data_IF_001992321334
#
_entry.id   IF_001992321334
#
_cell.length_a   1.000
_cell.length_b   1.000
_cell.length_c   1.000
_cell.angle_alpha   90.00
_cell.angle_beta   90.00
_cell.angle_gamma   90.00
#
_symmetry.space_group_name_H-M   'P 1'
#
loop_
_entity.id
_entity.type
_entity.pdbx_description
1 polymer ?
#
# COMPACT_ATOMS: atom_id res chain seq x y z
N UNK A 1 -92.87 29.05 -1.01
CA UNK A 1 -93.67 28.08 0.10
C UNK A 1 -92.71 27.28 0.20
N UNK A 2 -92.83 26.98 1.27
CA UNK A 2 -92.00 25.61 1.96
C UNK A 2 -92.23 24.08 0.79
N UNK A 3 -91.06 23.41 1.79
CA UNK A 3 -91.35 22.44 1.79
C UNK A 3 -89.67 22.05 1.77
N UNK A 4 -88.24 21.59 2.55
CA UNK A 4 -87.92 20.93 3.29
C UNK A 4 -87.86 19.30 2.69
N UNK A 5 -87.28 18.37 2.83
CA UNK A 5 -86.23 17.56 4.11
C UNK A 5 -85.60 16.84 3.33
N UNK A 6 -84.35 16.10 3.35
CA UNK A 6 -83.72 15.62 4.58
C UNK A 6 -83.47 13.59 3.88
N UNK A 7 -82.21 13.34 3.79
CA UNK A 7 -81.82 11.88 4.35
C UNK A 7 -81.35 11.13 3.50
N UNK A 8 -80.94 10.72 3.54
CA UNK A 8 -79.87 8.87 2.41
C UNK A 8 -78.61 8.65 2.17
N UNK A 9 -77.63 8.77 4.14
CA UNK A 9 -76.76 7.58 3.50
C UNK A 9 -77.17 6.19 3.10
N UNK A 10 -75.68 6.10 2.23
CA UNK A 10 -75.67 4.56 2.06
C UNK A 10 -73.69 4.09 1.88
N UNK A 11 -73.45 3.49 2.33
CA UNK A 11 -72.17 3.13 2.54
C UNK A 11 -72.11 1.91 1.67
N UNK A 12 -70.90 1.94 0.81
CA UNK A 12 -70.89 0.57 0.14
C UNK A 12 -69.22 0.72 0.16
N UNK A 13 -68.60 -0.20 1.37
CA UNK A 13 -67.25 -1.05 1.27
C UNK A 13 -66.93 -1.76 0.18
N UNK A 14 -65.94 -1.28 -0.60
CA UNK A 14 -65.44 -2.46 -1.30
C UNK A 14 -63.95 -2.44 -1.21
N UNK A 15 -64.08 -3.59 -0.81
CA UNK A 15 -62.41 -4.57 -0.29
C UNK A 15 -61.11 -4.51 -1.27
N UNK A 16 -60.38 -3.48 -1.16
CA UNK A 16 -58.98 -3.42 -1.85
C UNK A 16 -58.16 -3.97 -1.09
N UNK A 17 -58.20 -5.64 -2.03
CA UNK A 17 -56.72 -6.57 -1.00
C UNK A 17 -55.65 -5.84 -1.91
N UNK A 18 -55.10 -5.13 -1.44
CA UNK A 18 -53.37 -5.94 -2.00
C UNK A 18 -53.13 -6.31 -3.49
N UNK A 19 -51.62 -5.39 -4.00
CA UNK A 19 -50.40 -5.65 -4.51
C UNK A 19 -49.81 -4.24 -4.25
N UNK A 20 -49.42 -4.74 -2.98
CA UNK A 20 -48.19 -3.68 -2.49
C UNK A 20 -46.90 -3.91 -3.80
N UNK A 21 -46.78 -3.22 -4.12
CA UNK A 21 -45.39 -3.60 -5.25
C UNK A 21 -44.32 -3.62 -4.07
N UNK A 22 -43.89 -4.17 -3.76
CA UNK A 22 -42.45 -4.39 -3.08
C UNK A 22 -41.45 -3.90 -3.92
N UNK A 23 -41.19 -2.70 -4.01
CA UNK A 23 -40.09 -2.07 -4.31
C UNK A 23 -38.95 -2.78 -3.29
N UNK A 24 -38.65 -3.68 -3.99
CA UNK A 24 -37.43 -4.08 -3.30
C UNK A 24 -36.28 -3.32 -3.52
N UNK A 25 -35.65 -2.93 -2.18
CA UNK A 25 -34.13 -1.97 -2.01
C UNK A 25 -33.63 -2.72 -3.18
N UNK A 26 -33.68 -1.83 -4.32
CA UNK A 26 -32.10 -2.01 -4.66
C UNK A 26 -30.86 -1.66 -3.68
N UNK A 27 -30.02 -2.79 -3.54
CA UNK A 27 -28.76 -2.02 -2.51
C UNK A 27 -28.24 -1.05 -2.86
N UNK A 28 -28.78 -0.20 -2.75
CA UNK A 28 -27.77 1.48 -3.23
C UNK A 28 -26.31 0.89 -1.81
N UNK A 29 -25.51 0.34 -2.40
CA UNK A 29 -24.09 0.09 -1.53
C UNK A 29 -23.23 1.07 -2.45
N UNK A 30 -23.46 2.88 -2.06
CA UNK A 30 -22.97 3.63 -2.73
C UNK A 30 -21.65 3.69 -2.51
N UNK A 31 -20.45 3.66 -3.57
CA UNK A 31 -19.59 4.30 -3.76
C UNK A 31 -19.87 5.21 -4.68
N UNK A 32 -20.33 6.31 -3.74
CA UNK A 32 -20.49 7.42 -4.44
C UNK A 32 -19.40 8.63 -4.46
N UNK A 33 -18.95 9.06 -5.57
CA UNK A 33 -17.44 9.35 -5.75
C UNK A 33 -16.21 9.42 -5.40
N UNK A 34 -15.50 9.62 -6.18
CA UNK A 34 -13.83 9.72 -6.39
C UNK A 34 -13.32 10.51 -5.14
N UNK A 35 -14.06 11.54 -5.02
CA UNK A 35 -13.79 12.36 -3.64
C UNK A 35 -13.60 11.79 -2.36
N UNK A 36 -14.76 11.23 -2.32
CA UNK A 36 -15.80 10.43 -1.48
C UNK A 36 -14.63 9.75 -0.66
N UNK A 37 -13.88 8.44 -1.96
CA UNK A 37 -13.56 7.03 -1.82
C UNK A 37 -11.55 7.94 -1.20
N UNK A 38 -11.54 9.15 -1.52
CA UNK A 38 -10.18 9.37 -1.22
C UNK A 38 -10.26 10.33 0.28
N UNK A 39 -11.31 10.67 0.21
CA UNK A 39 -11.52 11.23 1.98
C UNK A 39 -11.42 10.57 2.75
N UNK A 40 -12.33 9.20 2.72
CA UNK A 40 -12.16 8.09 3.66
C UNK A 40 -11.62 7.36 3.80
N UNK A 41 -10.18 7.80 2.98
CA UNK A 41 -9.23 6.93 2.66
C UNK A 41 -7.94 7.58 3.37
N UNK A 42 -8.11 8.68 3.57
CA UNK A 42 -7.29 9.61 3.93
C UNK A 42 -7.36 9.54 5.84
N UNK A 43 -8.15 9.39 6.15
CA UNK A 43 -9.01 8.47 7.15
C UNK A 43 -8.78 7.00 7.80
N UNK A 44 -8.19 6.48 7.10
CA UNK A 44 -7.86 5.25 7.17
C UNK A 44 -9.45 4.36 7.13
N UNK A 45 -10.49 4.47 6.87
CA UNK A 45 -11.37 3.98 6.50
C UNK A 45 -11.76 3.25 5.04
N UNK A 46 -11.29 2.31 5.17
CA UNK A 46 -11.39 1.23 3.82
C UNK A 46 -12.88 0.55 3.71
N UNK A 47 -13.56 1.44 3.08
CA UNK A 47 -14.85 1.13 2.98
C UNK A 47 -15.31 -0.57 2.82
N UNK A 48 -14.46 -1.29 2.36
CA UNK A 48 -14.09 -2.74 1.59
C UNK A 48 -13.24 -3.79 2.37
N UNK A 49 -14.47 -4.53 2.95
CA UNK A 49 -14.22 -5.77 3.98
C UNK A 49 -13.05 -6.41 3.26
N UNK A 50 -12.15 -6.22 4.30
CA UNK A 50 -11.26 -7.60 3.84
C UNK A 50 -11.36 -9.07 3.99
N UNK A 51 -11.83 -9.39 2.54
CA UNK A 51 -12.05 -11.32 2.61
C UNK A 51 -10.93 -11.80 2.71
N UNK A 52 -10.87 -12.43 3.78
CA UNK A 52 -9.57 -13.53 3.73
C UNK A 52 -9.55 -14.46 2.64
N UNK A 53 -10.69 -15.12 1.84
CA UNK A 53 -10.33 -15.58 0.51
C UNK A 53 -9.80 -14.77 -0.62
N UNK A 54 -9.85 -13.71 -0.58
CA UNK A 54 -8.93 -12.78 -1.21
C UNK A 54 -8.06 -12.35 -1.56
N UNK A 55 -7.11 -13.70 -2.01
CA UNK A 55 -5.84 -13.85 -1.91
C UNK A 55 -4.75 -13.68 -3.45
N UNK A 56 -3.96 -12.84 -3.39
CA UNK A 56 -3.51 -13.32 -5.03
C UNK A 56 -2.49 -11.87 -5.18
N UNK A 57 -1.71 -11.89 -6.52
CA UNK A 57 -0.59 -10.78 -6.80
C UNK A 57 -1.39 -9.77 -7.54
N UNK A 58 -1.11 -8.47 -6.66
CA UNK A 58 -1.45 -7.42 -7.72
C UNK A 58 -0.74 -6.25 -8.11
N UNK A 59 -0.22 -5.32 -8.90
CA UNK A 59 0.42 -4.46 -8.94
C UNK A 59 -0.01 -3.16 -9.34
N UNK A 60 1.10 -2.34 -8.99
CA UNK A 60 0.98 -0.80 -8.99
C UNK A 60 1.91 -0.12 -9.96
N UNK A 61 1.03 -0.15 -11.27
CA UNK A 61 2.07 0.16 -12.80
C UNK A 61 2.27 1.40 -12.56
N UNK A 62 3.01 1.66 -13.36
CA UNK A 62 3.75 3.28 -13.50
C UNK A 62 3.74 3.65 -14.82
N UNK A 63 3.21 2.88 -15.63
CA UNK A 63 3.18 3.44 -16.94
C UNK A 63 2.66 4.56 -17.50
N UNK A 64 3.19 5.61 -18.26
CA UNK A 64 2.41 6.46 -18.06
C UNK A 64 2.69 7.82 -17.33
N UNK A 65 3.24 7.24 -16.41
CA UNK A 65 3.03 9.05 -15.03
C UNK A 65 4.47 9.47 -15.42
N UNK A 66 3.87 11.02 -15.51
CA UNK A 66 4.61 12.04 -16.09
C UNK A 66 5.77 12.10 -14.80
N UNK A 67 7.23 11.90 -15.24
CA UNK A 67 8.10 12.08 -14.55
C UNK A 67 8.73 13.53 -13.33
N UNK A 68 8.29 14.62 -14.12
CA UNK A 68 8.35 15.30 -13.55
C UNK A 68 7.16 15.65 -12.64
N UNK A 69 6.06 15.39 -12.42
CA UNK A 69 5.16 15.31 -11.59
C UNK A 69 5.29 14.06 -10.42
N UNK A 70 5.67 13.11 -10.47
CA UNK A 70 5.68 12.06 -9.77
C UNK A 70 6.83 11.09 -9.55
N UNK A 71 7.93 12.28 -9.68
CA UNK A 71 9.09 11.49 -9.78
C UNK A 71 10.17 10.35 -8.47
N UNK A 72 9.27 10.52 -7.44
CA UNK A 72 9.25 9.07 -6.61
C UNK A 72 8.59 7.78 -6.95
N UNK A 73 7.54 8.02 -8.21
CA UNK A 73 6.72 6.54 -8.57
C UNK A 73 7.52 6.42 -9.95
N UNK A 74 8.50 5.22 -10.20
CA UNK A 74 9.06 5.63 -11.60
C UNK A 74 9.39 4.01 -11.98
N UNK A 75 8.88 3.10 -10.82
CA UNK A 75 8.85 1.62 -11.23
C UNK A 75 8.01 1.17 -10.77
N UNK A 76 7.43 0.00 -11.18
CA UNK A 76 6.09 -0.94 -10.54
C UNK A 76 6.13 -1.55 -9.53
N UNK A 77 4.81 -1.81 -8.47
CA UNK A 77 4.89 -2.09 -7.14
C UNK A 77 4.60 -3.24 -7.01
N UNK A 78 4.61 -4.72 -7.07
CA UNK A 78 4.01 -5.48 -7.06
C UNK A 78 3.96 -6.24 -5.45
N UNK A 79 2.63 -6.83 -4.82
CA UNK A 79 2.55 -7.30 -3.55
C UNK A 79 1.45 -8.66 -3.88
N UNK A 80 1.61 -9.42 -3.23
CA UNK A 80 1.09 -10.89 -3.15
C UNK A 80 0.39 -10.32 -1.57
N UNK A 81 -0.72 -10.05 -1.56
CA UNK A 81 -1.97 -10.46 -0.46
C UNK A 81 -2.20 -11.25 0.12
N UNK A 82 -3.08 -11.65 1.35
CA UNK A 82 -3.53 -13.14 1.55
C UNK A 82 -5.58 -12.27 2.06
N UNK A 83 -5.37 -11.17 2.35
CA UNK A 83 -7.18 -10.64 2.91
C UNK A 83 -7.08 -9.15 2.03
N UNK A 84 -6.40 -8.51 1.43
CA UNK A 84 -6.09 -7.35 1.03
C UNK A 84 -6.63 -7.18 -0.71
N UNK A 85 -6.64 -8.16 -1.24
CA UNK A 85 -6.61 -7.93 -2.70
C UNK A 85 -7.72 -7.22 -3.18
N UNK A 86 -8.83 -7.75 -2.93
CA UNK A 86 -9.84 -6.31 -3.03
C UNK A 86 -9.65 -4.99 -3.08
N UNK A 87 -9.46 -4.94 -1.98
CA UNK A 87 -8.62 -3.15 -1.29
C UNK A 87 -7.80 -2.91 -2.30
N UNK A 88 -6.76 -3.45 -2.46
CA UNK A 88 -5.46 -3.32 -3.23
C UNK A 88 -5.73 -3.11 -5.02
N UNK A 89 -6.60 -3.53 -5.42
CA UNK A 89 -7.56 -3.34 -6.61
C UNK A 89 -8.09 -2.37 -7.00
N UNK A 90 -8.85 -2.11 -5.45
CA UNK A 90 -10.01 -0.47 -5.59
C UNK A 90 -8.74 0.65 -5.53
N UNK A 91 -7.80 0.85 -4.70
CA UNK A 91 -6.41 1.75 -4.98
C UNK A 91 -5.71 1.89 -5.92
N UNK A 92 -5.73 0.57 -6.97
CA UNK A 92 -4.59 0.66 -8.25
C UNK A 92 -5.53 1.43 -9.15
N UNK A 93 -7.28 0.91 -8.88
CA UNK A 93 -8.41 1.76 -9.74
C UNK A 93 -8.27 3.39 -9.35
N UNK A 94 -8.33 3.46 -8.35
CA UNK A 94 -8.11 5.03 -7.94
C UNK A 94 -7.33 5.57 -8.57
N UNK A 95 -5.98 5.11 -8.26
CA UNK A 95 -4.99 5.36 -8.92
C UNK A 95 -4.59 6.38 -10.38
N UNK A 96 -5.00 5.04 -11.16
CA UNK A 96 -5.32 5.25 -12.48
C UNK A 96 -6.11 6.46 -12.73
N UNK A 97 -7.62 6.89 -12.03
CA UNK A 97 -8.22 7.56 -12.47
C UNK A 97 -7.60 8.73 -11.54
N UNK A 98 -6.97 8.81 -10.89
CA UNK A 98 -6.35 9.65 -10.16
C UNK A 98 -5.46 10.48 -11.43
N UNK A 99 -4.53 9.50 -12.01
CA UNK A 99 -3.48 10.38 -12.95
C UNK A 99 -4.21 10.55 -14.30
N UNK A 100 -5.45 9.85 -14.36
CA UNK A 100 -6.13 10.39 -15.89
C UNK A 100 -6.70 11.86 -15.35
N UNK A 101 -6.72 12.52 -14.09
CA UNK A 101 -7.47 13.71 -14.04
C UNK A 101 -6.58 14.39 -13.51
N UNK A 102 -4.71 14.67 -13.53
CA UNK A 102 -3.87 15.12 -13.09
C UNK A 102 -3.94 15.52 -11.63
N UNK A 103 -4.54 13.97 -11.17
CA UNK A 103 -4.42 14.57 -9.25
C UNK A 103 -3.13 13.73 -8.70
N UNK A 104 -2.39 14.44 -8.67
CA UNK A 104 -1.12 13.64 -8.45
C UNK A 104 -0.46 13.54 -6.75
N UNK A 105 -1.07 14.22 -6.11
CA UNK A 105 -1.14 14.38 -4.46
C UNK A 105 -2.13 12.81 -4.12
N UNK A 106 -2.86 12.75 -4.97
CA UNK A 106 -4.11 11.65 -4.26
C UNK A 106 -3.21 10.05 -5.07
N UNK A 107 -2.63 10.51 -6.30
CA UNK A 107 -1.58 9.36 -6.78
C UNK A 107 -0.68 9.03 -5.88
N UNK A 108 0.52 9.70 -5.23
CA UNK A 108 1.53 9.60 -4.24
C UNK A 108 1.15 8.87 -2.98
N UNK A 109 -0.30 9.80 -2.36
CA UNK A 109 -0.91 8.84 -1.58
C UNK A 109 -1.51 7.23 -1.38
N UNK A 110 -1.75 7.15 -2.85
CA UNK A 110 -2.04 5.47 -3.09
C UNK A 110 -1.31 4.66 -3.03
N UNK A 111 -0.21 5.35 -3.80
CA UNK A 111 1.07 4.31 -4.13
C UNK A 111 1.67 3.83 -2.32
N UNK A 112 1.07 5.20 -1.42
CA UNK A 112 1.76 4.78 -0.15
C UNK A 112 0.77 3.54 0.23
N UNK A 113 -0.27 4.02 0.37
CA UNK A 113 -1.38 3.32 0.80
C UNK A 113 -1.11 1.68 0.30
N UNK A 114 -0.84 1.52 -1.47
CA UNK A 114 -0.71 0.28 -1.74
C UNK A 114 0.71 -0.75 -1.20
N UNK A 115 2.03 0.08 -1.10
CA UNK A 115 2.77 -0.19 -1.03
C UNK A 115 3.04 -0.82 0.80
N UNK A 116 2.29 -0.17 1.71
CA UNK A 116 1.75 -0.45 2.67
C UNK A 116 0.61 -1.56 2.78
N UNK A 117 0.47 -2.46 1.81
CA UNK A 117 -0.39 -3.54 1.55
C UNK A 117 -1.91 -2.92 1.90
N UNK A 118 -2.20 -1.95 1.88
CA UNK A 118 -3.51 -1.22 2.81
C UNK A 118 -4.03 -1.53 3.55
N UNK A 119 -3.14 -1.80 4.24
CA UNK A 119 -3.16 -1.67 6.31
C UNK A 119 -3.94 -0.37 6.46
N UNK A 120 -5.26 -0.41 6.98
CA UNK A 120 -5.79 0.82 7.59
C UNK A 120 -5.11 1.23 8.81
N UNK A 121 -4.33 1.25 9.22
CA UNK A 121 -4.10 1.71 10.72
C UNK A 121 -2.89 2.85 9.54
N UNK A 122 -2.25 2.48 8.66
CA UNK A 122 -1.07 3.10 8.01
C UNK A 122 -1.23 4.05 6.93
N UNK A 123 -2.53 3.49 6.62
CA UNK A 123 -3.37 4.34 5.41
C UNK A 123 -3.94 5.95 5.64
N UNK A 124 -4.18 6.33 7.26
CA UNK A 124 -4.45 7.25 7.46
C UNK A 124 -2.98 7.97 6.87
N UNK A 125 -3.65 9.23 6.48
CA UNK A 125 -2.97 10.55 5.95
C UNK A 125 -1.64 11.07 7.50
N UNK A 126 -2.34 11.17 8.33
CA UNK A 126 -1.48 11.56 9.83
C UNK A 126 -0.87 10.72 10.09
N UNK A 127 -0.57 8.90 9.74
CA UNK A 127 0.06 8.37 10.41
C UNK A 127 1.65 8.11 10.57
N UNK A 128 2.74 8.22 10.88
CA UNK A 128 3.60 8.19 11.24
C UNK A 128 4.20 7.66 9.93
N UNK A 129 3.94 6.27 9.42
CA UNK A 129 4.13 5.63 7.85
C UNK A 129 4.25 6.26 6.94
N UNK A 130 2.47 7.05 6.87
CA UNK A 130 2.26 7.65 5.59
C UNK A 130 2.91 8.93 5.38
N UNK A 131 3.33 9.59 6.63
CA UNK A 131 3.88 10.85 6.56
C UNK A 131 5.58 10.74 5.99
N UNK A 132 6.35 9.73 6.47
CA UNK A 132 7.32 8.96 5.97
C UNK A 132 7.17 9.02 4.60
N UNK A 133 6.37 8.26 4.08
CA UNK A 133 6.46 8.10 2.61
C UNK A 133 5.73 9.34 1.46
N UNK A 134 5.02 10.19 2.32
CA UNK A 134 4.85 11.65 1.51
C UNK A 134 6.40 12.25 2.07
N UNK A 135 6.67 12.20 2.71
CA UNK A 135 8.33 13.05 2.99
C UNK A 135 8.61 12.80 2.10
N UNK A 136 9.56 11.31 1.82
CA UNK A 136 9.93 11.02 0.86
C UNK A 136 9.54 11.22 -0.72
N UNK A 137 8.40 11.62 -0.85
CA UNK A 137 7.84 11.87 -2.25
C UNK A 137 8.32 13.22 -2.59
N UNK A 138 8.29 13.92 -1.92
CA UNK A 138 8.67 15.48 -1.81
C UNK A 138 10.40 16.18 -1.48
N UNK A 139 11.09 14.74 -1.17
CA UNK A 139 12.64 15.01 -0.97
C UNK A 139 13.18 15.48 -2.13
N UNK A 140 14.08 16.04 -2.63
CA UNK A 140 14.75 16.51 -2.92
C UNK A 140 16.39 15.68 -3.50
N UNK A 141 16.37 15.17 -4.54
CA UNK A 141 17.48 13.80 -4.77
C UNK A 141 18.58 14.01 -4.06
N UNK A 142 18.97 15.07 -3.79
CA UNK A 142 20.31 15.11 -3.34
C UNK A 142 20.22 15.34 -1.55
N UNK A 143 18.86 15.18 -1.05
CA UNK A 143 18.42 15.31 0.40
C UNK A 143 18.69 16.82 1.26
N UNK A 144 19.24 17.48 0.45
CA UNK A 144 19.18 18.91 1.23
C UNK A 144 17.82 19.56 1.64
N UNK A 145 16.69 19.14 1.42
CA UNK A 145 15.48 19.34 1.77
C UNK A 145 14.66 18.77 1.08
N UNK A 146 13.13 19.53 1.29
CA UNK A 146 12.29 19.08 0.48
C UNK A 146 12.00 20.22 -0.71
N UNK A 147 11.63 19.53 -1.87
CA UNK A 147 10.98 20.25 -2.68
C UNK A 147 9.87 20.78 -2.83
N UNK A 148 9.78 22.17 -2.58
CA UNK A 148 8.09 23.04 -2.75
C UNK A 148 7.94 22.87 -3.59
N UNK A 149 8.27 22.85 -5.22
CA UNK A 149 7.15 22.60 -6.39
C UNK A 149 6.45 21.66 -6.09
N UNK A 150 7.18 20.06 -5.63
CA UNK A 150 6.27 19.08 -5.60
C UNK A 150 5.00 19.51 -4.49
N UNK A 151 5.67 19.84 -3.48
CA UNK A 151 4.72 20.13 -2.17
C UNK A 151 3.66 20.79 -3.03
N UNK A 152 3.97 21.88 -3.49
CA UNK A 152 3.20 23.06 -3.81
C UNK A 152 2.08 22.33 -5.01
N UNK A 153 2.39 21.33 -6.20
CA UNK A 153 1.58 20.53 -6.74
C UNK A 153 0.63 19.75 -6.25
N UNK A 154 1.36 19.04 -5.22
CA UNK A 154 0.70 17.77 -4.58
C UNK A 154 -0.51 18.38 -3.34
N UNK A 155 -0.12 19.68 -2.88
CA UNK A 155 -1.24 20.11 -2.14
C UNK A 155 -2.56 20.40 -3.01
N UNK A 156 -2.20 21.12 -4.12
CA UNK A 156 -3.21 21.69 -5.14
C UNK A 156 -3.83 20.67 -5.82
N UNK A 157 -3.61 19.38 -5.76
CA UNK A 157 -4.25 18.60 -6.82
C UNK A 157 -4.58 17.28 -5.62
N UNK A 158 -5.12 17.50 -4.58
CA UNK A 158 -4.79 16.77 -3.68
C UNK A 158 -6.42 16.43 -3.31
N UNK A 159 -7.41 15.45 -3.21
CA UNK A 159 -8.84 16.03 -3.35
C UNK A 159 -9.52 15.92 -1.79
N UNK A 160 -8.57 15.56 -1.09
CA UNK A 160 -8.92 15.59 0.41
C UNK A 160 -8.24 16.75 1.54
N UNK A 161 -8.94 17.26 1.96
CA UNK A 161 -8.22 18.43 2.98
C UNK A 161 -7.58 17.83 4.13
N UNK A 162 -7.40 16.25 4.58
CA UNK A 162 -6.25 16.55 5.79
C UNK A 162 -5.53 15.87 4.83
N UNK A 163 -4.84 15.53 3.39
CA UNK A 163 -4.24 15.02 2.83
C UNK A 163 -3.87 16.50 1.84
N UNK A 164 -3.94 16.99 2.12
CA UNK A 164 -3.40 18.49 1.71
C UNK A 164 -2.92 19.17 2.74
N UNK A 165 -3.32 18.91 4.22
CA UNK A 165 -2.43 19.56 5.23
C UNK A 165 -1.39 18.30 5.41
N UNK A 166 -1.48 17.67 5.61
CA UNK A 166 -0.33 16.70 5.53
C UNK A 166 0.79 16.92 4.78
N UNK A 167 0.80 17.18 3.20
CA UNK A 167 1.58 18.13 2.14
C UNK A 167 2.22 19.33 2.91
N UNK A 168 1.26 20.09 3.49
CA UNK A 168 1.94 21.71 3.80
C UNK A 168 2.52 21.42 4.95
N UNK A 169 2.64 20.19 5.83
CA UNK A 169 3.10 20.07 7.15
C UNK A 169 4.30 19.58 6.76
N UNK A 170 4.58 19.12 5.83
CA UNK A 170 5.70 18.79 5.25
C UNK A 170 7.14 20.20 4.67
N UNK A 171 6.38 20.83 4.48
CA UNK A 171 7.21 22.50 4.30
C UNK A 171 7.76 23.01 5.01
N UNK A 172 7.72 22.53 6.43
CA UNK A 172 8.59 22.63 7.87
C UNK A 172 9.15 21.57 8.75
N UNK A 173 8.67 20.36 7.98
CA UNK A 173 9.37 18.96 8.31
C UNK A 173 11.10 18.68 7.83
N UNK A 174 11.97 18.50 9.44
CA UNK A 174 13.37 18.67 8.56
C UNK A 174 13.76 17.07 8.41
N UNK A 175 14.12 17.18 6.69
CA UNK A 175 14.55 15.78 6.42
C UNK A 175 15.72 15.36 7.41
N UNK A 176 15.38 14.25 8.20
CA UNK A 176 16.36 13.46 8.62
C UNK A 176 16.92 12.57 7.50
N UNK A 177 18.34 12.23 7.54
CA UNK A 177 18.50 11.06 6.68
C UNK A 177 17.86 9.18 7.24
N UNK A 178 17.24 9.18 8.65
CA UNK A 178 16.57 8.09 9.35
C UNK A 178 14.98 8.34 8.62
N UNK A 179 14.06 9.38 8.07
CA UNK A 179 13.11 9.78 7.50
C UNK A 179 13.15 9.73 6.31
N UNK A 180 14.07 9.55 5.50
CA UNK A 180 14.13 9.28 4.05
C UNK A 180 14.62 7.71 3.56
N UNK A 181 14.65 6.79 4.52
CA UNK A 181 14.84 5.84 4.02
C UNK A 181 14.07 4.95 3.18
N UNK A 182 13.86 4.61 2.33
CA UNK A 182 14.14 4.35 0.85
C UNK A 182 13.98 2.64 1.48
N UNK A 183 12.94 2.03 1.04
CA UNK A 183 12.75 0.56 1.70
C UNK A 183 13.34 -0.20 1.62
N UNK A 184 14.70 0.01 0.62
CA UNK A 184 16.31 -0.18 0.69
C UNK A 184 17.23 1.15 0.27
N UNK A 185 18.38 1.26 0.32
CA UNK A 185 19.06 2.49 -0.24
C UNK A 185 19.60 2.25 -1.66
N UNK A 186 19.84 0.43 -2.04
CA UNK A 186 20.69 0.03 -2.99
C UNK A 186 20.72 -1.74 -3.34
N UNK A 187 20.32 -1.91 -4.80
CA UNK A 187 20.53 -3.21 -4.70
C UNK A 187 21.78 -3.65 -5.82
N UNK A 188 21.93 -5.12 -5.74
CA UNK A 188 23.43 -5.90 -6.31
C UNK A 188 22.91 -6.89 -6.55
N UNK A 189 22.68 -7.34 -8.38
CA UNK A 189 22.99 -8.74 -8.29
C UNK A 189 24.42 -9.01 -8.59
N UNK A 190 24.74 -10.21 -8.30
CA UNK A 190 26.01 -11.03 -8.37
C UNK A 190 25.54 -12.54 -9.74
N UNK A 191 26.75 -12.64 -10.39
CA UNK A 191 26.76 -14.18 -10.73
C UNK A 191 27.24 -15.03 -10.14
N UNK A 192 27.67 -14.73 -9.17
CA UNK A 192 28.70 -15.55 -8.19
C UNK A 192 27.46 -16.11 -6.95
N UNK A 193 27.91 -17.20 -6.41
CA UNK A 193 27.25 -17.97 -5.24
C UNK A 193 26.00 -17.70 -5.55
N UNK A 194 25.16 -18.22 -6.38
CA UNK A 194 24.07 -17.95 -7.16
C UNK A 194 23.47 -19.40 -6.30
N UNK A 195 22.35 -19.15 -5.68
CA UNK A 195 20.86 -20.03 -5.50
C UNK A 195 20.02 -20.38 -6.40
N UNK A 196 19.55 -21.77 -6.11
CA UNK A 196 18.23 -22.03 -6.95
C UNK A 196 16.93 -21.30 -6.96
N UNK A 197 16.40 -20.22 -7.68
CA UNK A 197 15.57 -19.44 -7.65
C UNK A 197 14.06 -19.82 -6.67
N UNK A 198 13.77 -21.04 -7.16
CA UNK A 198 12.40 -22.00 -6.22
C UNK A 198 13.12 -22.30 -5.22
N UNK A 199 14.45 -22.71 -4.82
CA UNK A 199 14.91 -22.94 -2.90
C UNK A 199 14.72 -21.50 -2.31
N UNK A 200 14.59 -20.48 -3.01
CA UNK A 200 14.89 -19.58 -2.39
C UNK A 200 13.08 -18.74 -2.63
N UNK A 201 12.39 -18.73 -3.40
CA UNK A 201 10.74 -18.52 -3.47
C UNK A 201 10.69 -19.59 -1.77
N UNK A 202 10.88 -20.91 -1.93
CA UNK A 202 10.80 -21.93 -1.30
C UNK A 202 10.97 -21.73 0.44
N UNK A 203 12.29 -20.74 0.65
CA UNK A 203 12.67 -19.95 1.84
C UNK A 203 11.93 -19.16 2.72
N UNK A 204 11.95 -17.87 1.24
CA UNK A 204 11.22 -16.84 1.50
C UNK A 204 9.24 -17.07 1.77
N UNK A 205 9.03 -17.86 1.37
CA UNK A 205 7.61 -18.50 1.61
C UNK A 205 7.08 -18.82 3.49
N UNK A 206 8.02 -19.57 3.64
CA UNK A 206 8.76 -20.24 4.98
C UNK A 206 8.96 -19.22 6.50
N UNK A 207 9.71 -18.17 6.07
CA UNK A 207 9.78 -16.96 6.47
C UNK A 207 8.85 -15.92 6.90
N UNK A 208 8.06 -15.98 5.66
CA UNK A 208 6.90 -14.53 5.19
C UNK A 208 5.84 -14.46 7.04
N UNK A 209 5.57 -15.26 7.61
CA UNK A 209 4.86 -15.06 8.51
C UNK A 209 5.39 -15.71 9.62
N UNK A 210 6.25 -15.60 9.45
CA UNK A 210 7.80 -16.15 10.94
C UNK A 210 7.87 -15.47 11.91
N UNK A 211 6.69 -15.01 12.74
CA UNK A 211 6.66 -13.68 13.62
C UNK A 211 8.05 -14.15 15.13
N UNK A 212 8.84 -15.33 15.09
CA UNK A 212 9.58 -15.50 16.01
C UNK A 212 10.80 -14.36 16.00
N UNK A 213 11.28 -13.70 17.34
CA UNK A 213 12.39 -12.99 17.59
C UNK A 213 13.65 -13.69 17.45
N UNK A 214 14.22 -12.81 16.55
CA UNK A 214 15.80 -13.30 16.73
C UNK A 214 16.64 -11.72 17.15
N UNK A 215 17.77 -12.37 17.99
CA UNK A 215 19.17 -11.83 18.34
C UNK A 215 20.46 -11.95 18.23
N UNK A 216 21.12 -11.14 18.12
CA UNK A 216 22.43 -11.43 18.52
C UNK A 216 23.00 -12.80 17.41
N UNK A 217 22.81 -13.44 16.45
CA UNK A 217 22.94 -14.19 16.07
C UNK A 217 22.43 -15.66 16.01
N UNK A 218 22.77 -16.75 15.26
CA UNK A 218 23.72 -16.39 13.53
C UNK A 218 23.01 -15.58 13.16
N UNK A 219 23.77 -14.94 12.16
CA UNK A 219 23.49 -13.92 11.04
C UNK A 219 22.57 -14.50 9.65
N UNK A 220 21.99 -15.38 10.09
CA UNK A 220 21.67 -16.07 8.27
C UNK A 220 20.43 -17.05 8.98
N UNK A 221 19.50 -17.67 7.56
CA UNK A 221 18.58 -18.56 8.11
C UNK A 221 18.69 -19.14 6.34
N UNK A 222 18.86 -20.38 6.62
CA UNK A 222 19.12 -21.57 5.37
C UNK A 222 18.40 -22.47 5.51
N UNK A 223 17.90 -22.80 3.67
CA UNK A 223 16.71 -23.74 3.35
C UNK A 223 17.56 -24.79 2.17
N UNK A 224 17.12 -25.50 1.69
CA UNK A 224 17.87 -26.18 0.37
C UNK A 224 18.44 -25.46 -0.39
N UNK A 225 19.43 -25.33 0.22
CA UNK A 225 20.68 -24.34 -0.81
C UNK A 225 20.52 -22.61 -1.14
N UNK A 226 19.29 -22.23 -0.52
CA UNK A 226 19.63 -20.54 -0.52
C UNK A 226 19.33 -20.20 0.93
N UNK A 227 19.94 -19.29 1.09
CA UNK A 227 20.40 -18.81 2.50
C UNK A 227 19.80 -17.29 2.40
N UNK A 228 19.03 -16.33 3.50
CA UNK A 228 19.09 -15.07 3.43
C UNK A 228 20.10 -14.75 4.82
N UNK A 229 21.51 -14.13 4.72
CA UNK A 229 21.91 -13.23 5.38
C UNK A 229 22.25 -12.04 6.13
N UNK A 230 22.66 -11.52 6.76
CA UNK A 230 22.58 -9.49 7.42
C UNK A 230 23.84 -9.41 7.84
N UNK A 231 24.88 -8.50 7.03
CA UNK A 231 25.51 -7.70 7.91
C UNK A 231 25.79 -7.35 9.02
N UNK A 232 25.21 -7.09 10.03
CA UNK A 232 25.02 -6.84 11.61
C UNK A 232 24.13 -7.48 12.62
N UNK A 233 24.64 -7.69 13.34
CA UNK A 233 23.94 -7.75 14.87
C UNK A 233 22.66 -7.05 15.22
N UNK A 234 21.70 -7.78 14.86
CA UNK A 234 20.19 -7.03 15.07
C UNK A 234 18.99 -7.78 15.83
N UNK A 235 17.95 -6.76 16.36
CA UNK A 235 17.14 -7.88 17.10
C UNK A 235 15.56 -7.83 16.05
N UNK A 236 15.23 -8.81 16.11
CA UNK A 236 14.27 -8.65 14.90
C UNK A 236 13.03 -9.60 14.52
N UNK A 237 12.31 -10.06 14.29
CA UNK A 237 11.10 -10.96 13.79
C UNK A 237 11.39 -11.94 12.50
N UNK A 238 11.36 -12.55 12.38
CA UNK A 238 12.27 -13.32 10.99
C UNK A 238 11.43 -12.67 9.38
N UNK A 239 10.06 -12.48 9.62
CA UNK A 239 9.02 -11.96 8.70
C UNK A 239 10.02 -10.43 8.27
N UNK A 240 9.97 -9.65 9.10
CA UNK A 240 11.60 -8.78 8.56
C UNK A 240 12.33 -9.05 7.73
N UNK A 241 12.53 -9.57 7.34
CA UNK A 241 13.59 -10.33 5.73
C UNK A 241 12.72 -10.69 5.18
N UNK A 242 11.40 -11.07 5.25
CA UNK A 242 10.65 -11.24 3.98
C UNK A 242 11.22 -10.58 2.49
N UNK A 243 10.95 -9.29 2.14
CA UNK A 243 10.28 -7.86 1.76
C UNK A 243 12.17 -8.17 0.94
N UNK A 244 13.00 -7.70 1.56
CA UNK A 244 13.85 -7.30 0.63
C UNK A 244 14.63 -9.34 0.24
N UNK A 245 13.99 -10.24 0.89
CA UNK A 245 14.32 -11.49 0.01
C UNK A 245 13.84 -11.55 -1.32
N UNK A 246 12.10 -11.43 -0.85
CA UNK A 246 11.16 -11.71 -2.27
C UNK A 246 11.44 -10.54 -3.38
N UNK A 247 12.35 -9.59 -2.97
CA UNK A 247 12.36 -8.57 -4.05
C UNK A 247 13.71 -8.92 -4.86
N UNK A 248 14.44 -9.53 -3.97
CA UNK A 248 16.06 -10.09 -4.50
C UNK A 248 15.28 -11.16 -5.75
N UNK A 249 14.54 -12.36 -4.97
CA UNK A 249 14.27 -13.05 -6.13
C UNK A 249 13.49 -12.71 -7.10
N UNK A 250 12.84 -11.59 -7.11
CA UNK A 250 11.76 -10.96 -8.25
C UNK A 250 12.78 -10.13 -9.26
N UNK A 251 14.02 -9.52 -9.00
CA UNK A 251 14.79 -8.09 -9.46
C UNK A 251 16.54 -8.57 -10.00
N UNK A 252 16.38 -10.32 -9.42
CA UNK A 252 18.16 -10.86 -9.90
C UNK A 252 17.35 -12.05 -10.60
N UNK A 253 18.11 -12.34 -11.88
CA UNK A 253 18.23 -13.31 -13.06
C UNK A 253 16.72 -14.24 -13.08
N UNK A 254 16.71 -15.21 -13.76
CA UNK A 254 15.92 -15.96 -14.69
C UNK A 254 15.90 -17.20 -13.92
N UNK A 255 16.82 -17.96 -13.60
CA UNK A 255 16.50 -19.35 -12.75
C UNK A 255 18.05 -19.41 -11.80
N UNK A 256 18.27 -18.40 -11.76
CA UNK A 256 19.10 -18.83 -10.04
C UNK A 256 19.08 -17.02 -9.46
N UNK A 257 19.41 -16.55 -8.25
CA UNK A 257 19.56 -15.57 -7.97
C UNK A 257 20.58 -15.51 -6.59
N UNK A 258 21.31 -14.60 -7.03
CA UNK A 258 22.80 -13.95 -5.69
C UNK A 258 22.37 -12.28 -5.84
N UNK A 259 22.03 -11.84 -3.90
CA UNK A 259 21.97 -10.17 -4.52
C UNK A 259 22.19 -9.98 -2.80
N UNK A 260 22.47 -8.65 -3.01
CA UNK A 260 22.69 -8.26 -1.63
C UNK A 260 21.75 -6.64 -1.95
N UNK A 261 20.92 -6.51 -1.00
CA UNK A 261 20.27 -5.37 -0.35
C UNK A 261 20.82 -4.58 0.53
N UNK A 262 20.72 -3.13 0.51
CA UNK A 262 21.38 -2.42 1.12
C UNK A 262 20.06 -1.46 1.90
N UNK A 263 20.59 -1.68 3.47
CA UNK A 263 19.73 -0.62 3.98
C UNK A 263 18.40 -0.85 4.43
N UNK A 264 18.41 -2.04 4.76
CA UNK A 264 17.28 -2.94 5.46
C UNK A 264 17.42 -2.82 6.73
N UNK A 265 15.88 -1.85 6.90
CA UNK A 265 15.56 -1.66 8.43
C UNK A 265 15.34 -3.12 9.40
N UNK A 266 15.78 -3.36 10.06
CA UNK A 266 15.71 -4.44 11.07
C UNK A 266 15.34 -4.23 12.06
N UNK A 267 13.79 -3.57 12.86
CA UNK A 267 13.30 -3.09 13.73
C UNK A 267 14.40 -1.83 14.39
N UNK A 268 14.50 -1.14 13.78
CA UNK A 268 15.75 0.62 14.29
C UNK A 268 16.95 -0.01 13.54
N UNK A 269 18.00 -1.46 13.54
CA UNK A 269 19.22 -1.68 12.95
C UNK A 269 19.13 -1.59 11.52
N UNK A 270 20.29 -0.74 11.08
CA UNK A 270 20.15 -0.51 9.70
C UNK A 270 21.10 -1.67 9.26
N UNK A 271 20.99 -2.92 8.33
CA UNK A 271 21.80 -3.80 7.66
C UNK A 271 22.00 -3.78 5.79
N UNK A 272 22.69 -4.39 5.73
CA UNK A 272 22.49 -5.19 4.18
C UNK A 272 21.77 -6.32 4.54
N UNK A 273 21.07 -6.94 3.62
CA UNK A 273 20.70 -8.19 3.53
C UNK A 273 21.06 -8.84 2.36
N UNK A 274 21.38 -10.19 2.48
CA UNK A 274 22.01 -11.28 1.10
C UNK A 274 20.87 -12.10 0.57
N UNK A 275 20.82 -12.08 -0.23
CA UNK A 275 20.18 -13.63 -0.38
C UNK A 275 21.05 -14.41 -1.44
N UNK A 276 21.57 -15.70 -0.89
CA UNK A 276 22.61 -16.72 -1.87
C UNK A 276 22.32 -18.00 -1.36
N UNK A 277 23.52 -19.25 -2.35
CA UNK A 277 23.73 -20.05 -1.57
C UNK A 277 24.84 -20.45 -0.74
N UNK A 278 25.24 -18.63 0.20
CA UNK A 278 26.10 -19.27 1.27
C UNK A 278 25.14 -18.28 2.60
N UNK A 279 25.59 -19.41 3.61
CA UNK A 279 24.87 -18.40 4.89
C UNK A 279 25.63 -17.33 5.11
N UNK A 280 27.21 -17.01 4.51
CA UNK A 280 27.63 -15.94 4.94
C UNK A 280 28.14 -14.42 3.60
N UNK A 281 26.77 -14.49 3.03
CA UNK A 281 26.80 -13.54 1.88
C UNK A 281 26.73 -12.17 2.30
N UNK A 282 26.65 -11.65 3.49
CA UNK A 282 26.51 -10.68 3.87
C UNK A 282 28.02 -10.19 5.00
N UNK A 283 28.84 -11.41 4.85
CA UNK A 283 29.85 -11.05 6.04
C UNK A 283 30.67 -10.18 5.26
#
# INVERSE_FOLDING_TARGET
MRISTNLGLVSLCVLGSSIAAVTRPQDRQGLDSYDSSIHELSYGNLNRPSDPSSSGEIWFSVKDFPTDKVPYIQQDVGIYTLDNLEPLKAIVQLSQKAAEQGKWGDVVFLHNVFSMNGHREYARATSPEMRQGLLAAVTKPDKSGVDMDLIDTYVRTSSSPVLMAAFNALRTTPVQQSDLAARWSRESCSGHHLATKSSCQGLTELIRFNATWTSGGPRNICRNGCCISWSANATFMIENLYNAANYCVRACGSAKVSCEVFGVNLQGTIVNQCLSNRATGCE
#
